data_IF_369536792135
#
_entry.id   IF_369536792135
#
_cell.length_a   1.000
_cell.length_b   1.000
_cell.length_c   1.000
_cell.angle_alpha   90.00
_cell.angle_beta   90.00
_cell.angle_gamma   90.00
#
_symmetry.space_group_name_H-M   'P 1'
#
loop_
_entity.id
_entity.type
_entity.pdbx_description
1 polymer ?
#
# COMPACT_ATOMS: atom_id res chain seq x y z
N UNK A 1 -16.79 8.06 -13.66
CA UNK A 1 -16.52 7.14 -14.17
C UNK A 1 -17.41 6.08 -14.96
N UNK A 2 -16.47 5.56 -15.89
CA UNK A 2 -17.37 4.38 -16.75
C UNK A 2 -16.40 3.60 -16.63
N UNK A 3 -17.32 2.11 -15.94
CA UNK A 3 -16.79 0.54 -16.06
C UNK A 3 -16.04 0.37 -17.03
N UNK A 4 -14.64 0.00 -16.27
CA UNK A 4 -13.32 -0.25 -17.40
C UNK A 4 -14.09 -1.69 -18.57
N UNK A 5 -14.68 -2.62 -18.28
CA UNK A 5 -15.53 -3.53 -18.65
C UNK A 5 -15.98 -2.79 -19.73
N UNK A 6 -17.19 -1.76 -19.70
CA UNK A 6 -18.12 -1.22 -20.51
C UNK A 6 -17.22 -0.10 -21.64
N UNK A 7 -16.07 0.16 -21.09
CA UNK A 7 -15.25 0.83 -22.32
C UNK A 7 -14.47 0.46 -22.76
N UNK A 8 -13.77 -0.72 -22.86
CA UNK A 8 -13.03 -1.60 -23.45
C UNK A 8 -14.52 -2.54 -24.71
N UNK A 9 -15.14 -2.91 -24.56
CA UNK A 9 -16.32 -3.09 -25.49
C UNK A 9 -17.18 -1.68 -26.34
N UNK A 10 -16.75 -0.51 -25.88
CA UNK A 10 -17.85 0.35 -26.92
C UNK A 10 -16.38 1.35 -27.49
N UNK A 11 -15.01 0.64 -26.75
CA UNK A 11 -14.15 1.54 -27.73
C UNK A 11 -14.01 1.65 -29.13
N UNK A 12 -13.93 0.49 -29.51
CA UNK A 12 -14.09 0.15 -31.11
C UNK A 12 -15.17 0.93 -31.80
N UNK A 13 -16.47 0.80 -31.57
CA UNK A 13 -18.14 1.32 -31.61
C UNK A 13 -17.55 2.80 -31.79
N UNK A 14 -17.32 3.51 -30.59
CA UNK A 14 -16.98 4.92 -30.35
C UNK A 14 -15.78 5.04 -31.65
N UNK A 15 -14.40 4.33 -32.07
CA UNK A 15 -13.70 4.96 -32.97
C UNK A 15 -14.28 4.77 -33.99
N UNK A 16 -15.60 4.43 -34.32
CA UNK A 16 -16.35 4.62 -35.65
C UNK A 16 -17.07 5.87 -35.94
N UNK A 17 -16.81 7.08 -35.34
CA UNK A 17 -17.24 8.08 -35.20
C UNK A 17 -16.72 9.60 -35.79
N UNK A 18 -17.53 10.25 -35.93
CA UNK A 18 -16.72 11.48 -36.53
C UNK A 18 -15.67 12.44 -35.51
N UNK A 19 -16.07 12.27 -34.55
CA UNK A 19 -14.75 13.02 -32.96
C UNK A 19 -13.93 12.51 -32.32
N UNK A 20 -13.78 11.28 -33.31
CA UNK A 20 -12.48 10.21 -32.69
C UNK A 20 -11.22 11.33 -32.53
N UNK A 21 -10.25 12.35 -32.86
CA UNK A 21 -9.89 13.00 -33.12
C UNK A 21 -9.71 13.33 -31.33
N UNK A 22 -10.70 13.35 -30.61
CA UNK A 22 -11.21 14.11 -29.72
C UNK A 22 -11.48 12.49 -28.38
N UNK A 23 -11.43 12.09 -29.01
CA UNK A 23 -11.48 10.51 -27.81
C UNK A 23 -10.03 9.31 -28.05
N UNK A 24 -9.61 9.38 -27.10
CA UNK A 24 -8.75 8.28 -26.78
C UNK A 24 -8.78 7.68 -25.45
N UNK A 25 -8.37 6.41 -25.47
CA UNK A 25 -7.82 5.49 -24.55
C UNK A 25 -6.21 5.33 -24.24
N UNK A 26 -6.10 5.82 -22.57
CA UNK A 26 -5.00 5.83 -22.33
C UNK A 26 -4.91 5.36 -20.96
N UNK A 27 -3.99 4.39 -20.62
CA UNK A 27 -3.97 4.02 -19.43
C UNK A 27 -5.39 3.76 -18.54
N UNK A 28 -5.98 2.47 -19.07
CA UNK A 28 -7.04 2.38 -18.98
C UNK A 28 -8.51 3.77 -18.72
N UNK A 29 -8.02 4.35 -19.02
CA UNK A 29 -9.13 5.63 -18.93
C UNK A 29 -9.80 6.18 -20.34
N UNK A 30 -10.41 6.46 -20.64
CA UNK A 30 -11.29 7.21 -21.48
C UNK A 30 -11.33 8.85 -21.34
N UNK A 31 -10.54 9.01 -22.20
CA UNK A 31 -10.37 10.92 -22.13
C UNK A 31 -11.05 11.26 -23.40
N UNK A 32 -11.88 12.61 -22.64
CA UNK A 32 -13.09 12.47 -24.10
C UNK A 32 -12.75 14.56 -24.10
N UNK A 33 -12.49 15.12 -24.95
CA UNK A 33 -12.12 16.17 -25.59
C UNK A 33 -13.58 16.42 -25.71
N UNK A 34 -14.62 16.99 -24.85
CA UNK A 34 -15.92 17.42 -25.84
C UNK A 34 -15.89 19.31 -25.45
N UNK A 35 -15.79 19.40 -26.68
CA UNK A 35 -16.23 20.97 -27.26
C UNK A 35 -17.55 21.21 -26.98
N UNK A 36 -17.84 22.52 -26.81
CA UNK A 36 -19.25 22.20 -26.30
C UNK A 36 -20.52 22.10 -26.92
N UNK A 37 -19.97 22.25 -28.27
CA UNK A 37 -21.49 21.79 -29.35
C UNK A 37 -21.24 20.27 -29.36
N UNK A 38 -20.48 19.61 -28.72
CA UNK A 38 -20.54 17.94 -28.78
C UNK A 38 -20.85 17.20 -27.81
N UNK A 39 -21.46 17.92 -26.67
CA UNK A 39 -21.56 17.28 -25.34
C UNK A 39 -22.53 16.56 -25.65
N UNK A 40 -24.32 16.99 -26.57
CA UNK A 40 -25.03 16.26 -26.41
C UNK A 40 -25.37 14.90 -27.80
N UNK A 41 -24.46 14.68 -28.31
CA UNK A 41 -24.10 13.59 -29.30
C UNK A 41 -23.30 12.81 -28.32
N UNK A 42 -22.66 13.09 -27.44
CA UNK A 42 -21.63 12.08 -26.43
C UNK A 42 -22.94 11.61 -25.56
N UNK A 43 -23.49 12.04 -24.78
CA UNK A 43 -24.80 12.08 -23.94
C UNK A 43 -25.45 10.87 -24.97
N UNK A 44 -26.19 11.27 -26.18
CA UNK A 44 -27.00 10.21 -26.79
C UNK A 44 -26.43 9.31 -27.01
N UNK A 45 -25.30 8.99 -27.52
CA UNK A 45 -24.30 7.93 -27.56
C UNK A 45 -24.46 6.94 -26.07
N UNK A 46 -24.17 7.55 -25.14
CA UNK A 46 -24.21 6.37 -23.82
C UNK A 46 -25.47 6.30 -23.49
N UNK A 47 -26.50 6.63 -23.93
CA UNK A 47 -27.72 6.80 -22.97
C UNK A 47 -28.37 5.53 -24.43
N UNK A 48 -27.81 5.66 -26.07
CA UNK A 48 -28.13 4.66 -26.61
C UNK A 48 -27.45 2.98 -26.26
N UNK A 49 -26.50 3.11 -26.03
CA UNK A 49 -25.92 2.09 -25.65
C UNK A 49 -25.96 1.38 -24.20
N UNK A 50 -26.97 1.43 -23.34
CA UNK A 50 -26.62 1.08 -22.15
C UNK A 50 -28.06 1.27 -21.20
N UNK A 51 -29.02 2.27 -21.81
CA UNK A 51 -30.28 2.60 -20.84
C UNK A 51 -30.26 3.13 -19.79
N UNK A 52 -28.76 3.67 -19.23
CA UNK A 52 -28.37 4.20 -17.93
C UNK A 52 -28.74 5.68 -18.33
N UNK A 53 -29.38 6.09 -18.97
CA UNK A 53 -30.09 7.81 -18.72
C UNK A 53 -29.51 8.57 -18.00
N UNK A 54 -30.22 8.20 -16.75
CA UNK A 54 -29.64 9.09 -15.42
C UNK A 54 -28.57 9.51 -14.51
N UNK A 55 -27.71 8.10 -14.50
CA UNK A 55 -26.13 7.61 -13.76
C UNK A 55 -24.98 8.98 -14.51
N UNK A 56 -24.94 8.91 -16.06
CA UNK A 56 -24.26 9.64 -16.43
C UNK A 56 -24.31 11.16 -17.01
N UNK A 57 -25.42 11.35 -17.72
CA UNK A 57 -25.83 12.32 -17.84
C UNK A 57 -25.68 13.44 -16.30
N UNK A 58 -25.96 13.24 -14.95
CA UNK A 58 -25.74 13.60 -13.60
C UNK A 58 -23.94 13.60 -13.80
N UNK A 59 -23.35 12.64 -13.97
CA UNK A 59 -21.90 12.69 -13.86
C UNK A 59 -21.11 13.68 -14.51
N UNK A 60 -21.91 13.52 -16.11
CA UNK A 60 -21.00 14.64 -16.76
C UNK A 60 -21.67 16.40 -16.42
N UNK A 61 -22.86 16.50 -16.03
CA UNK A 61 -23.41 17.71 -15.28
C UNK A 61 -22.48 18.08 -14.01
N UNK A 62 -21.80 16.86 -13.06
CA UNK A 62 -21.14 17.54 -12.09
C UNK A 62 -19.40 17.49 -12.37
N UNK A 63 -19.19 16.86 -13.54
CA UNK A 63 -17.81 16.89 -13.81
C UNK A 63 -17.53 18.27 -14.42
N UNK A 64 -18.90 19.13 -14.94
CA UNK A 64 -18.80 20.32 -15.27
C UNK A 64 -18.75 21.51 -14.30
N UNK A 65 -19.61 21.00 -13.20
CA UNK A 65 -19.80 21.68 -11.69
C UNK A 65 -18.08 21.69 -11.47
N UNK A 66 -18.40 20.61 -11.16
CA UNK A 66 -16.55 20.36 -10.17
C UNK A 66 -15.08 20.81 -11.20
N UNK A 67 -15.56 21.09 -12.26
CA UNK A 67 -14.52 21.63 -13.06
C UNK A 67 -14.61 23.34 -13.01
N UNK A 68 -15.85 24.19 -12.75
CA UNK A 68 -16.14 25.20 -12.74
C UNK A 68 -15.78 25.84 -11.16
N UNK A 69 -15.81 24.47 -9.90
CA UNK A 69 -15.58 24.82 -8.45
C UNK A 69 -14.23 24.55 -8.51
N UNK A 70 -13.40 23.25 -9.35
CA UNK A 70 -11.75 23.11 -9.35
C UNK A 70 -10.90 24.38 -9.75
N UNK A 71 -10.94 25.20 -10.83
CA UNK A 71 -10.75 26.43 -11.35
C UNK A 71 -10.71 27.49 -10.59
N UNK A 72 -12.00 28.24 -9.54
CA UNK A 72 -12.23 28.60 -8.37
C UNK A 72 -11.30 28.58 -7.07
N UNK A 73 -11.13 27.47 -7.29
CA UNK A 73 -10.50 27.36 -5.80
C UNK A 73 -9.06 26.57 -5.71
N UNK A 74 -8.39 26.40 -6.41
CA UNK A 74 -7.15 25.52 -6.21
C UNK A 74 -6.61 26.17 -4.86
N UNK A 75 -6.11 24.95 -3.78
CA UNK A 75 -5.35 25.49 -2.48
C UNK A 75 -4.31 26.31 -3.02
N UNK A 76 -4.30 27.84 -2.41
CA UNK A 76 -3.15 28.25 -2.51
C UNK A 76 -2.06 28.42 -1.79
N UNK A 77 -1.60 26.92 -0.65
CA UNK A 77 -0.89 26.80 -0.16
C UNK A 77 -0.25 25.66 -0.28
N UNK A 78 0.72 25.74 -0.30
CA UNK A 78 1.80 24.12 -1.08
C UNK A 78 2.51 23.22 0.56
N UNK A 79 1.26 23.75 1.43
CA UNK A 79 1.25 22.30 2.64
C UNK A 79 1.40 21.31 1.97
N UNK A 80 2.32 20.35 2.31
CA UNK A 80 1.80 18.55 2.67
C UNK A 80 1.41 17.98 3.80
N UNK A 81 0.41 17.38 4.04
CA UNK A 81 0.06 17.14 5.45
C UNK A 81 0.43 15.32 5.26
N UNK A 82 1.36 14.71 5.74
CA UNK A 82 1.68 12.93 5.99
C UNK A 82 1.05 12.50 7.23
N UNK A 83 0.72 11.49 7.38
CA UNK A 83 0.28 10.32 7.78
C UNK A 83 0.09 9.29 7.99
N UNK A 84 0.97 8.23 8.75
CA UNK A 84 0.78 6.87 8.37
C UNK A 84 -0.56 6.90 9.56
N UNK A 85 -0.36 6.01 10.35
CA UNK A 85 -1.95 5.89 11.01
C UNK A 85 -2.43 6.94 11.81
N UNK A 86 -3.43 6.91 12.30
CA UNK A 86 -3.99 8.59 13.56
C UNK A 86 -3.17 8.24 14.46
N UNK A 87 -2.65 6.85 15.34
CA UNK A 87 -2.46 6.62 16.70
C UNK A 87 -1.00 6.06 16.43
N UNK A 88 -0.38 6.06 15.50
CA UNK A 88 0.92 4.78 14.99
C UNK A 88 1.38 5.36 13.95
N UNK A 89 3.00 5.78 14.20
CA UNK A 89 3.23 5.86 13.11
C UNK A 89 4.73 5.15 12.86
N UNK A 90 5.66 5.28 11.93
CA UNK A 90 6.93 4.29 11.88
C UNK A 90 6.86 3.54 10.37
N UNK A 91 5.99 3.84 9.92
CA UNK A 91 5.58 3.44 8.09
C UNK A 91 6.03 4.52 7.07
N UNK A 92 5.36 4.41 5.94
CA UNK A 92 6.19 4.94 5.20
C UNK A 92 6.28 6.26 4.95
N UNK A 93 5.03 6.78 5.62
CA UNK A 93 5.00 8.41 5.23
C UNK A 93 5.81 9.37 6.42
N UNK A 94 6.02 8.71 7.43
CA UNK A 94 7.39 8.98 8.78
C UNK A 94 8.27 8.77 8.13
N UNK A 95 8.98 7.98 7.42
CA UNK A 95 9.87 7.98 6.95
C UNK A 95 10.44 8.66 5.60
N UNK A 96 9.04 9.43 4.74
CA UNK A 96 9.24 10.01 4.08
C UNK A 96 9.43 11.40 4.17
N UNK A 97 8.77 11.77 5.30
CA UNK A 97 8.39 12.91 6.30
C UNK A 97 10.02 13.80 6.35
N UNK A 98 10.67 12.49 7.46
CA UNK A 98 11.70 12.69 8.01
C UNK A 98 13.12 12.82 6.54
N UNK A 99 12.65 12.07 5.24
CA UNK A 99 14.03 12.51 4.19
C UNK A 99 13.53 13.83 3.49
N UNK A 100 12.34 14.46 3.60
CA UNK A 100 11.82 15.63 3.15
C UNK A 100 12.41 16.22 4.19
N UNK A 101 11.84 16.75 5.41
CA UNK A 101 12.38 17.61 6.51
C UNK A 101 14.11 17.43 5.98
N UNK A 102 14.81 16.43 6.24
CA UNK A 102 16.28 16.74 5.85
C UNK A 102 16.74 17.26 4.39
N UNK A 103 16.76 16.97 3.55
CA UNK A 103 16.80 17.16 2.00
C UNK A 103 15.90 18.14 1.36
N UNK A 104 14.82 18.76 1.69
CA UNK A 104 13.81 19.73 0.97
C UNK A 104 13.37 20.43 2.32
N UNK A 105 14.26 21.15 3.02
CA UNK A 105 13.88 21.90 4.29
C UNK A 105 12.91 23.27 3.85
N UNK A 106 12.81 23.73 3.07
CA UNK A 106 12.18 24.67 2.26
C UNK A 106 10.33 24.33 1.98
N UNK A 107 10.30 22.69 2.16
CA UNK A 107 9.16 22.48 1.93
C UNK A 107 8.34 22.46 3.11
N UNK A 108 7.05 22.85 3.22
CA UNK A 108 5.98 23.05 3.90
C UNK A 108 5.43 21.65 4.36
N UNK A 109 5.92 20.92 5.57
CA UNK A 109 5.39 20.06 5.55
C UNK A 109 4.55 19.23 7.19
N UNK A 110 3.46 18.59 7.35
CA UNK A 110 3.03 18.39 8.58
C UNK A 110 2.82 17.28 8.87
N UNK A 111 2.78 16.75 9.83
CA UNK A 111 2.87 15.54 9.98
C UNK A 111 1.13 15.16 11.27
N UNK A 112 0.65 14.34 10.63
CA UNK A 112 -0.90 13.91 11.70
C UNK A 112 -0.66 12.77 12.61
N UNK A 113 -1.24 12.99 13.48
CA UNK A 113 -0.84 12.10 14.63
C UNK A 113 -1.84 12.54 15.54
N UNK A 114 -2.27 11.00 16.87
CA UNK A 114 -2.87 11.54 17.70
C UNK A 114 -1.99 11.97 18.90
N UNK A 115 -2.61 12.73 19.59
CA UNK A 115 -2.00 12.93 20.73
C UNK A 115 -1.12 11.95 22.07
N UNK A 116 -2.23 11.13 22.13
CA UNK A 116 -2.21 9.93 22.76
C UNK A 116 -1.20 8.66 22.45
N UNK A 117 -0.61 8.87 20.95
CA UNK A 117 0.04 8.23 20.69
C UNK A 117 1.68 7.89 21.29
N UNK A 118 2.24 6.87 21.74
CA UNK A 118 3.27 6.24 21.82
C UNK A 118 4.57 7.15 20.98
N UNK A 119 4.23 7.29 19.77
CA UNK A 119 5.02 7.87 19.13
C UNK A 119 5.17 9.47 19.26
N UNK A 120 4.20 10.12 19.71
CA UNK A 120 4.17 11.66 19.20
C UNK A 120 5.18 12.17 20.17
N UNK A 121 5.76 11.86 21.46
CA UNK A 121 7.00 12.75 22.08
C UNK A 121 8.32 12.43 21.38
N UNK A 122 8.34 11.17 20.50
CA UNK A 122 9.64 10.49 19.67
C UNK A 122 10.02 11.74 18.58
N UNK A 123 8.67 11.66 17.75
CA UNK A 123 8.48 12.59 16.63
C UNK A 123 9.09 14.24 17.38
N UNK A 124 8.23 14.28 17.93
CA UNK A 124 8.26 16.17 18.48
C UNK A 124 9.89 15.89 19.02
N UNK A 125 10.51 15.86 19.64
CA UNK A 125 12.18 15.63 20.08
C UNK A 125 12.53 15.17 18.46
N UNK A 126 12.29 14.95 17.55
CA UNK A 126 12.99 14.56 16.37
C UNK A 126 12.60 15.93 15.92
N UNK A 127 12.05 16.32 15.87
CA UNK A 127 11.44 17.93 14.93
C UNK A 127 10.52 17.76 14.29
N UNK A 128 9.55 16.82 14.14
CA UNK A 128 8.53 16.97 13.18
C UNK A 128 7.40 17.96 13.97
N UNK A 129 6.86 18.77 12.70
CA UNK A 129 6.01 19.41 12.65
C UNK A 129 4.52 19.02 13.06
N UNK A 130 4.26 18.35 14.12
CA UNK A 130 3.04 17.71 14.49
C UNK A 130 1.73 18.40 14.27
N UNK A 131 0.58 17.57 14.39
CA UNK A 131 -1.03 18.23 14.76
C UNK A 131 -1.46 17.04 15.19
N UNK A 132 -2.34 17.39 16.21
CA UNK A 132 -3.38 16.43 16.61
C UNK A 132 -4.55 15.72 15.36
N UNK A 133 -4.78 14.29 15.30
CA UNK A 133 -5.58 14.29 14.49
C UNK A 133 -6.70 14.33 14.74
N UNK A 134 -7.44 14.54 14.22
CA UNK A 134 -9.19 15.04 14.28
C UNK A 134 -9.59 16.38 15.45
N UNK A 135 -8.42 17.51 15.44
CA UNK A 135 -8.26 18.41 16.33
C UNK A 135 -9.09 19.47 15.33
N UNK A 136 -9.29 20.37 15.70
CA UNK A 136 -9.46 21.74 14.85
C UNK A 136 -8.76 22.32 13.72
N UNK A 137 -7.52 22.08 14.50
CA UNK A 137 -6.17 22.87 13.82
C UNK A 137 -6.12 21.80 12.32
N UNK A 138 -5.79 20.31 12.95
CA UNK A 138 -6.14 19.56 11.59
C UNK A 138 -7.35 19.88 10.77
N UNK A 139 -8.29 20.19 11.31
CA UNK A 139 -9.31 20.08 10.03
C UNK A 139 -8.61 21.83 9.40
N UNK A 140 -7.95 22.70 9.62
CA UNK A 140 -8.03 23.49 8.88
C UNK A 140 -6.72 23.46 8.03
N UNK A 141 -5.48 22.30 8.42
CA UNK A 141 -5.07 22.57 7.72
C UNK A 141 -5.23 21.37 6.99
N UNK A 142 -5.40 20.31 7.18
CA UNK A 142 -5.80 18.98 5.69
C UNK A 142 -6.78 20.05 4.95
N UNK A 143 -7.73 20.75 5.17
CA UNK A 143 -8.56 21.34 4.01
C UNK A 143 -7.80 22.29 3.38
N UNK A 144 -6.39 23.24 3.55
CA UNK A 144 -5.24 23.85 2.85
C UNK A 144 -4.02 22.96 2.66
N UNK A 145 -4.25 21.74 2.54
CA UNK A 145 -2.99 21.03 1.91
C UNK A 145 -3.36 20.64 0.70
N UNK A 146 -2.06 21.02 -0.15
CA UNK A 146 -2.44 20.54 -1.55
C UNK A 146 -2.08 19.17 -1.81
N UNK A 147 -1.73 18.39 -0.88
CA UNK A 147 -1.27 17.06 -0.48
C UNK A 147 -1.91 16.53 0.62
N UNK A 148 -2.37 15.21 0.23
CA UNK A 148 -2.03 14.52 1.73
C UNK A 148 -1.44 13.14 1.48
N UNK A 149 -0.62 12.90 1.96
CA UNK A 149 0.22 11.52 1.45
C UNK A 149 0.17 10.29 2.84
N UNK A 150 -0.03 9.31 2.48
CA UNK A 150 -0.49 8.21 3.47
C UNK A 150 0.34 7.29 3.38
N UNK A 151 0.31 6.25 4.79
CA UNK A 151 0.59 5.36 4.42
C UNK A 151 -0.89 4.30 4.35
N UNK A 152 -1.57 4.48 4.70
CA UNK A 152 -2.90 3.88 5.13
C UNK A 152 -4.36 4.85 3.89
N UNK A 153 -5.47 4.37 3.43
CA UNK A 153 -6.64 4.76 2.67
C UNK A 153 -7.83 4.32 3.60
N UNK A 154 -7.91 4.57 4.87
CA UNK A 154 -8.76 3.97 5.22
C UNK A 154 -9.98 5.41 5.85
N UNK A 155 -11.31 4.85 6.27
CA UNK A 155 -12.34 5.67 5.70
C UNK A 155 -12.07 6.88 6.78
N UNK A 156 -11.42 6.71 7.51
CA UNK A 156 -11.47 7.98 8.71
C UNK A 156 -11.03 9.03 8.34
N UNK A 157 -9.39 9.14 7.07
CA UNK A 157 -9.27 10.03 6.47
C UNK A 157 -9.48 10.30 5.27
N UNK A 158 -10.08 9.09 4.31
CA UNK A 158 -10.36 9.44 3.29
C UNK A 158 -11.70 10.39 3.16
N UNK A 159 -12.66 10.59 4.17
CA UNK A 159 -13.88 11.46 3.99
C UNK A 159 -13.32 12.95 4.40
N UNK A 160 -11.72 13.35 4.34
CA UNK A 160 -11.46 14.35 4.22
C UNK A 160 -11.01 15.15 3.24
N UNK A 161 -10.48 13.99 1.54
CA UNK A 161 -9.62 14.39 0.76
C UNK A 161 -10.74 14.74 0.34
N UNK A 162 -10.76 15.90 -0.50
CA UNK A 162 -11.58 16.70 -1.82
C UNK A 162 -10.76 16.62 -2.83
N UNK A 163 -11.76 16.95 -3.85
CA UNK A 163 -11.25 16.75 -5.21
C UNK A 163 -9.92 17.42 -5.74
N UNK A 164 -9.67 18.68 -4.88
CA UNK A 164 -8.45 19.56 -5.00
C UNK A 164 -7.11 19.10 -4.61
N UNK A 165 -7.39 18.16 -3.65
CA UNK A 165 -6.20 17.50 -3.03
C UNK A 165 -5.55 16.67 -3.43
N UNK A 166 -4.34 16.33 -3.96
CA UNK A 166 -3.52 15.11 -4.64
C UNK A 166 -3.57 14.12 -3.40
N UNK A 167 -3.90 13.02 -3.30
CA UNK A 167 -3.89 12.05 -2.63
C UNK A 167 -2.67 10.86 -2.81
N UNK A 168 -1.76 10.89 -1.92
CA UNK A 168 -0.61 10.08 -2.47
C UNK A 168 -0.57 8.61 -1.70
N UNK A 169 -1.01 7.51 -1.82
CA UNK A 169 -1.05 6.20 -1.14
C UNK A 169 0.19 5.36 -1.15
N UNK A 170 1.12 5.46 -0.13
CA UNK A 170 2.07 5.13 0.09
C UNK A 170 2.39 3.90 0.26
N UNK A 171 1.06 2.94 0.78
CA UNK A 171 0.93 1.42 1.61
C UNK A 171 1.50 1.19 2.55
N UNK A 172 1.39 0.04 3.00
CA UNK A 172 1.73 0.12 4.65
C UNK A 172 2.31 -1.41 4.40
N UNK A 173 2.52 -1.95 2.62
CA UNK A 173 3.21 -3.60 2.88
C UNK A 173 2.61 -3.79 1.39
N UNK A 174 3.16 -5.00 0.78
CA UNK A 174 3.59 -5.27 -0.74
C UNK A 174 2.06 -5.72 -0.74
N UNK A 175 0.95 -5.44 -1.86
CA UNK A 175 -0.42 -5.98 -2.11
C UNK A 175 -0.15 -6.94 -3.16
N UNK A 176 -0.10 -8.44 -2.54
CA UNK A 176 0.07 -10.08 -3.14
C UNK A 176 -1.23 -10.35 -3.02
N UNK A 177 -1.89 -9.49 -2.85
CA UNK A 177 -3.60 -10.53 -2.87
C UNK A 177 -4.44 -9.47 -2.90
N UNK A 178 -5.64 -9.84 -4.47
CA UNK A 178 -6.50 -8.78 -4.73
C UNK A 178 -7.23 -8.48 -3.76
N UNK A 179 -7.30 -7.01 -3.66
CA UNK A 179 -7.71 -6.22 -2.69
C UNK A 179 -8.20 -5.04 -3.76
N UNK A 180 -8.69 -5.17 -5.16
CA UNK A 180 -9.09 -4.07 -6.14
C UNK A 180 -10.86 -3.95 -5.27
N UNK A 181 -11.41 -4.76 -4.73
CA UNK A 181 -12.73 -3.84 -4.52
C UNK A 181 -12.38 -3.25 -3.40
N UNK A 182 -11.75 -2.91 -2.27
CA UNK A 182 -11.23 -1.88 -1.16
C UNK A 182 -10.76 -0.65 -1.87
N UNK A 183 -9.79 -0.95 -2.67
CA UNK A 183 -9.03 0.22 -2.80
C UNK A 183 -9.77 1.16 -4.52
N UNK A 184 -10.37 0.19 -5.04
CA UNK A 184 -11.18 0.70 -5.91
C UNK A 184 -12.60 1.95 -5.78
N UNK A 185 -12.87 1.84 -4.49
CA UNK A 185 -13.95 2.54 -3.31
C UNK A 185 -12.90 3.95 -3.41
N UNK A 186 -11.72 4.08 -3.12
CA UNK A 186 -10.72 4.72 -2.85
C UNK A 186 -10.24 6.50 -3.66
N UNK A 187 -10.06 7.35 -4.13
CA UNK A 187 -9.62 8.56 -4.17
C UNK A 187 -7.95 8.40 -4.46
N UNK A 188 -7.53 7.60 -5.28
CA UNK A 188 -5.83 7.63 -5.23
C UNK A 188 -5.34 8.36 -6.46
N UNK A 189 -4.56 9.29 -5.83
CA UNK A 189 -3.90 10.08 -7.61
C UNK A 189 -2.85 9.40 -8.08
N UNK A 190 -1.73 9.06 -6.96
CA UNK A 190 -0.82 8.18 -6.47
C UNK A 190 -0.38 7.46 -5.80
N UNK A 191 -0.42 5.69 -6.48
CA UNK A 191 -0.04 4.82 -5.89
C UNK A 191 1.35 4.03 -5.87
N UNK A 192 1.81 4.07 -4.48
CA UNK A 192 3.08 3.43 -4.66
C UNK A 192 3.45 2.31 -4.72
N UNK A 193 4.24 1.39 -5.65
CA UNK A 193 4.64 -0.15 -5.38
C UNK A 193 5.70 -0.36 -4.72
N UNK A 194 6.32 -1.44 -4.73
CA UNK A 194 7.40 -1.99 -3.93
C UNK A 194 8.16 -3.12 -4.85
N UNK A 195 7.22 -3.69 -5.56
CA UNK A 195 8.09 -4.82 -6.69
C UNK A 195 7.25 -4.73 -7.92
N UNK A 196 7.93 -5.38 -8.78
CA UNK A 196 7.80 -5.29 -10.32
C UNK A 196 6.14 -5.98 -10.33
N UNK A 197 6.24 -7.19 -9.80
CA UNK A 197 5.07 -7.66 -10.17
C UNK A 197 3.47 -7.64 -9.55
N UNK A 198 3.42 -6.75 -7.97
CA UNK A 198 3.14 -6.05 -7.61
C UNK A 198 2.17 -4.62 -8.67
N UNK A 199 3.67 -3.94 -8.96
CA UNK A 199 3.02 -3.12 -10.27
C UNK A 199 2.24 -3.52 -11.17
N UNK A 200 2.50 -4.83 -11.50
CA UNK A 200 2.09 -5.07 -12.96
C UNK A 200 0.82 -5.30 -12.25
N UNK A 201 0.04 -6.21 -11.57
CA UNK A 201 -0.70 -6.80 -11.00
C UNK A 201 -2.06 -5.13 -10.91
N UNK A 202 -1.66 -4.45 -10.98
CA UNK A 202 -2.21 -3.29 -10.25
C UNK A 202 -2.49 -2.40 -11.57
N UNK A 203 -1.42 -2.04 -12.38
CA UNK A 203 -1.20 -1.39 -13.48
C UNK A 203 -1.87 -1.80 -15.11
N UNK A 204 -1.52 -3.26 -14.89
CA UNK A 204 -1.45 -3.80 -16.03
C UNK A 204 -3.12 -3.49 -16.86
N UNK A 205 -3.16 -3.82 -18.47
CA UNK A 205 -4.98 -4.09 -18.28
C UNK A 205 -5.61 -5.48 -18.27
N UNK A 206 -7.03 -5.27 -18.31
CA UNK A 206 -7.40 -6.63 -17.80
C UNK A 206 -7.33 -6.82 -16.79
N UNK A 207 -7.35 -6.24 -15.36
CA UNK A 207 -7.33 -6.97 -13.98
C UNK A 207 -8.30 -5.96 -13.92
N UNK A 208 -8.56 -6.22 -12.08
CA UNK A 208 -10.03 -5.76 -11.39
C UNK A 208 -9.73 -4.21 -11.05
N UNK A 209 -8.49 -3.78 -10.92
CA UNK A 209 -8.10 -2.43 -10.78
C UNK A 209 -8.14 -1.17 -11.34
N UNK A 210 -9.03 -0.30 -10.93
CA UNK A 210 -9.44 0.64 -11.62
C UNK A 210 -7.88 1.61 -11.73
N UNK A 211 -7.02 1.54 -11.36
CA UNK A 211 -5.55 2.49 -11.39
C UNK A 211 -4.46 1.58 -12.42
N UNK A 212 -4.33 2.46 -13.51
CA UNK A 212 -3.64 2.34 -14.17
C UNK A 212 -1.78 3.02 -14.14
N UNK A 213 -0.83 2.74 -15.28
CA UNK A 213 0.34 3.32 -14.89
C UNK A 213 0.62 4.73 -14.55
N UNK A 214 -0.46 5.94 -14.79
CA UNK A 214 -0.58 6.84 -14.41
C UNK A 214 -0.63 7.29 -12.89
N UNK A 215 -1.31 6.09 -12.50
CA UNK A 215 -1.34 6.47 -10.83
C UNK A 215 -0.40 5.69 -9.97
N UNK A 216 0.01 4.48 -10.40
CA UNK A 216 0.78 3.49 -9.97
C UNK A 216 2.24 3.63 -10.57
N UNK A 217 3.23 3.59 -9.62
CA UNK A 217 4.71 4.01 -9.81
C UNK A 217 5.34 3.08 -8.76
N UNK A 218 6.15 2.40 -9.37
CA UNK A 218 7.36 1.30 -8.75
C UNK A 218 8.31 2.23 -8.31
N UNK A 219 8.19 2.41 -7.24
CA UNK A 219 9.41 3.13 -6.58
C UNK A 219 10.27 2.19 -5.46
N UNK A 220 9.73 1.49 -4.44
CA UNK A 220 10.08 0.80 -3.65
C UNK A 220 9.42 1.76 -2.26
N UNK A 221 9.40 1.25 -1.14
CA UNK A 221 8.70 1.66 -0.22
C UNK A 221 9.57 2.80 0.57
N UNK A 222 9.27 3.88 1.27
CA UNK A 222 9.91 4.87 1.68
C UNK A 222 11.01 4.19 3.01
N UNK A 223 10.13 2.95 3.99
CA UNK A 223 10.81 2.81 4.97
C UNK A 223 12.00 1.67 4.30
N UNK A 224 11.89 1.45 3.35
CA UNK A 224 13.18 0.01 2.51
C UNK A 224 14.98 1.12 2.84
N UNK A 225 14.30 2.19 2.80
CA UNK A 225 15.80 2.92 2.84
C UNK A 225 16.28 2.81 4.01
N UNK A 226 15.71 2.77 5.50
CA UNK A 226 16.20 2.95 6.32
C UNK A 226 16.27 1.25 6.89
N UNK A 227 15.43 0.57 6.68
CA UNK A 227 15.30 -1.19 7.09
C UNK A 227 16.80 -1.48 6.10
N UNK A 228 16.93 -1.42 4.58
CA UNK A 228 18.40 -1.65 4.52
C UNK A 228 19.80 -1.03 5.18
N UNK A 229 19.52 0.31 5.10
CA UNK A 229 20.99 0.77 6.26
C UNK A 229 20.94 0.16 7.23
N UNK A 230 19.56 0.00 8.34
CA UNK A 230 20.62 -0.58 9.61
C UNK A 230 19.92 -2.29 9.47
N UNK A 231 20.20 -2.98 8.10
CA UNK A 231 20.42 -4.26 8.26
C UNK A 231 21.33 -4.97 9.11
N UNK A 232 21.44 -5.86 9.50
CA UNK A 232 22.33 -6.46 10.20
C UNK A 232 22.44 -7.70 10.18
N UNK A 233 23.53 -8.56 9.69
CA UNK A 233 23.95 -9.74 9.43
C UNK A 233 23.95 -11.29 10.30
N UNK A 234 24.67 -10.63 11.42
CA UNK A 234 25.14 -11.61 12.08
C UNK A 234 24.63 -11.46 13.28
N UNK A 235 22.58 -11.67 13.16
CA UNK A 235 22.16 -12.08 14.58
C UNK A 235 21.57 -13.40 14.49
N UNK A 236 21.43 -13.93 15.78
CA UNK A 236 20.81 -15.20 16.16
C UNK A 236 19.58 -14.81 16.90
N UNK A 237 18.56 -14.32 16.01
CA UNK A 237 17.56 -14.36 16.11
C UNK A 237 16.50 -14.76 15.10
N UNK A 238 15.19 -15.51 15.50
CA UNK A 238 14.32 -16.11 14.97
C UNK A 238 12.98 -15.08 14.98
N UNK A 239 12.53 -15.11 14.79
CA UNK A 239 11.27 -14.04 14.47
C UNK A 239 9.70 -14.50 14.04
N UNK A 240 9.00 -15.09 15.15
CA UNK A 240 7.83 -15.49 14.58
C UNK A 240 7.01 -14.57 14.82
N UNK A 241 6.16 -14.63 13.57
CA UNK A 241 4.94 -13.38 13.39
C UNK A 241 3.34 -14.04 12.56
N UNK A 242 2.93 -14.53 13.08
CA UNK A 242 1.84 -15.32 12.74
C UNK A 242 0.75 -14.25 12.19
N UNK A 243 -0.03 -14.40 11.39
CA UNK A 243 -1.16 -13.61 10.51
C UNK A 243 -2.71 -14.21 11.31
N UNK A 244 -3.52 -12.78 11.61
CA UNK A 244 -4.34 -13.32 12.53
C UNK A 244 -5.52 -14.07 11.57
N UNK A 245 -6.67 -14.40 12.07
CA UNK A 245 -7.28 -14.81 11.40
C UNK A 245 -8.99 -14.06 11.60
N UNK A 246 -9.92 -13.67 10.44
CA UNK A 246 -11.05 -13.02 11.32
C UNK A 246 -12.32 -14.23 11.76
N UNK A 247 -11.77 -15.36 12.16
CA UNK A 247 -12.70 -16.25 12.25
C UNK A 247 -12.79 -16.51 13.81
N UNK A 248 -11.40 -16.57 14.15
CA UNK A 248 -11.10 -16.54 15.83
C UNK A 248 -10.95 -15.21 16.38
N UNK A 249 -11.22 -14.40 16.13
CA UNK A 249 -11.52 -13.17 16.95
C UNK A 249 -12.72 -12.52 16.67
N UNK A 250 -13.50 -12.05 17.70
CA UNK A 250 -14.63 -10.90 17.67
C UNK A 250 -14.35 -9.96 17.15
N UNK A 251 -15.71 -9.28 16.90
CA UNK A 251 -16.08 -8.01 16.52
C UNK A 251 -15.64 -7.16 16.75
N UNK A 252 -14.97 -6.11 15.64
CA UNK A 252 -14.21 -4.43 16.48
C UNK A 252 -15.03 -3.71 17.09
N UNK A 253 -14.92 -3.09 18.52
CA UNK A 253 -15.08 -2.37 19.09
C UNK A 253 -14.86 -0.70 18.69
N UNK A 254 -13.47 -1.02 18.35
CA UNK A 254 -12.96 0.63 17.99
C UNK A 254 -12.11 0.22 17.18
N UNK A 255 -11.41 1.56 16.71
CA UNK A 255 -9.93 1.32 15.86
C UNK A 255 -8.72 0.54 16.74
N UNK A 256 -8.61 -0.73 16.45
CA UNK A 256 -7.50 -1.66 17.21
C UNK A 256 -8.23 -2.50 18.19
N UNK A 257 -9.09 -2.29 18.75
CA UNK A 257 -9.72 -3.21 19.77
C UNK A 257 -10.56 -4.59 19.14
N UNK A 258 -10.80 -5.33 19.77
CA UNK A 258 -11.91 -6.65 19.43
C UNK A 258 -12.26 -6.90 20.46
N UNK A 259 -13.83 -7.69 20.64
CA UNK A 259 -14.15 -8.59 21.42
C UNK A 259 -13.19 -9.39 21.98
N UNK A 260 -12.92 -9.95 22.59
CA UNK A 260 -12.47 -11.77 22.68
C UNK A 260 -13.87 -12.77 22.43
N UNK A 261 -13.20 -13.86 22.05
CA UNK A 261 -14.09 -15.04 21.81
C UNK A 261 -13.54 -16.38 22.58
N UNK A 262 -14.51 -16.87 23.20
CA UNK A 262 -14.32 -17.72 24.22
C UNK A 262 -13.30 -19.25 23.62
N UNK A 263 -14.34 -19.41 22.20
CA UNK A 263 -13.66 -20.81 21.87
C UNK A 263 -12.07 -20.25 21.06
N UNK A 264 -11.56 -19.34 21.16
CA UNK A 264 -10.46 -19.07 20.84
C UNK A 264 -8.92 -20.85 20.45
N UNK A 265 -9.22 -20.81 22.35
CA UNK A 265 -8.07 -22.10 22.25
C UNK A 265 -8.71 -23.23 21.65
N UNK A 266 -10.13 -23.40 21.55
CA UNK A 266 -10.06 -24.83 20.35
C UNK A 266 -10.11 -24.49 18.89
N UNK A 267 -9.54 -23.52 18.59
CA UNK A 267 -9.14 -23.52 17.21
C UNK A 267 -8.04 -23.78 16.68
N UNK A 268 -7.63 -24.34 15.58
CA UNK A 268 -6.92 -24.99 14.83
C UNK A 268 -5.43 -24.04 15.08
N UNK A 269 -5.57 -22.48 14.57
CA UNK A 269 -4.55 -21.64 14.71
C UNK A 269 -4.20 -21.79 15.95
N UNK A 270 -5.21 -21.58 17.23
CA UNK A 270 -3.66 -21.64 18.30
C UNK A 270 -3.38 -22.59 19.01
N UNK A 271 -3.91 -23.39 18.47
CA UNK A 271 -3.36 -25.18 19.14
C UNK A 271 -2.11 -24.96 18.28
N UNK A 272 -1.62 -25.19 16.99
CA UNK A 272 -0.99 -25.40 15.99
C UNK A 272 0.57 -24.39 16.54
N UNK A 273 -0.10 -23.04 16.49
CA UNK A 273 1.02 -21.82 16.89
C UNK A 273 1.46 -22.24 18.45
N UNK A 274 0.74 -22.77 19.38
CA UNK A 274 0.94 -23.12 20.77
C UNK A 274 1.74 -24.59 20.50
N UNK A 275 1.43 -25.42 19.94
CA UNK A 275 2.06 -26.61 19.68
C UNK A 275 3.83 -26.12 19.81
N UNK A 276 3.50 -25.16 18.04
CA UNK A 276 5.30 -25.15 17.88
C UNK A 276 5.90 -23.78 19.09
N UNK A 277 5.70 -23.39 19.27
CA UNK A 277 5.86 -22.01 20.90
C UNK A 277 5.83 -23.40 21.57
N UNK A 278 5.81 -24.36 22.41
CA UNK A 278 5.91 -25.28 22.98
C UNK A 278 6.93 -26.44 22.90
N UNK A 279 7.62 -26.53 21.78
CA UNK A 279 8.16 -27.99 21.00
C UNK A 279 9.73 -27.86 22.05
N UNK A 280 9.70 -29.19 22.42
CA UNK A 280 11.20 -29.37 23.01
C UNK A 280 12.00 -29.76 21.92
N UNK A 281 11.96 -29.48 20.79
CA UNK A 281 12.13 -29.34 19.51
C UNK A 281 12.90 -28.57 19.00
N UNK A 282 11.78 -27.88 18.94
CA UNK A 282 11.99 -26.09 18.69
C UNK A 282 13.52 -25.84 19.56
N UNK A 283 12.99 -25.74 21.21
CA UNK A 283 13.83 -25.46 21.99
C UNK A 283 15.67 -25.98 21.76
N UNK A 284 15.49 -26.99 21.70
CA UNK A 284 16.93 -28.19 21.56
C UNK A 284 17.97 -27.40 19.77
N UNK A 285 16.79 -27.28 18.98
CA UNK A 285 17.40 -26.83 17.78
C UNK A 285 18.14 -25.21 18.35
N UNK A 286 17.33 -24.61 18.53
CA UNK A 286 17.81 -22.71 19.40
C UNK A 286 18.85 -23.07 20.32
N UNK A 287 18.77 -23.86 21.10
CA UNK A 287 20.04 -24.06 22.16
C UNK A 287 21.50 -24.66 21.15
N UNK A 288 21.28 -25.47 20.27
CA UNK A 288 22.41 -25.95 19.48
C UNK A 288 22.78 -25.05 18.89
N UNK A 289 22.00 -24.26 18.17
CA UNK A 289 22.63 -22.92 17.00
C UNK A 289 22.57 -21.59 17.87
N UNK A 290 22.19 -21.46 18.88
CA UNK A 290 22.60 -20.47 19.81
C UNK A 290 22.00 -19.89 19.05
N UNK A 291 20.54 -19.57 18.86
CA UNK A 291 19.46 -18.97 18.08
C UNK A 291 18.67 -18.33 19.75
N UNK A 292 18.15 -17.43 19.42
CA UNK A 292 16.89 -16.54 20.27
C UNK A 292 15.46 -16.63 19.25
N UNK A 293 14.49 -16.79 20.20
CA UNK A 293 13.13 -16.65 19.87
C UNK A 293 12.68 -15.17 20.18
N UNK A 294 11.94 -14.66 18.77
CA UNK A 294 10.98 -13.41 19.44
C UNK A 294 9.62 -13.61 18.86
N UNK A 295 8.70 -13.60 19.62
CA UNK A 295 7.28 -13.96 19.15
C UNK A 295 6.63 -12.41 19.05
N UNK A 296 6.09 -12.28 17.74
CA UNK A 296 5.25 -10.75 17.34
C UNK A 296 4.07 -10.89 17.15
N UNK A 297 3.15 -11.64 17.82
CA UNK A 297 1.94 -12.09 17.09
C UNK A 297 1.24 -11.20 16.46
N UNK A 298 0.26 -10.70 15.76
CA UNK A 298 -0.46 -9.29 15.25
C UNK A 298 -1.40 -8.79 16.34
N UNK A 299 -1.76 -7.46 16.05
CA UNK A 299 -2.30 -6.97 17.18
C UNK A 299 -3.37 -7.41 17.87
N UNK A 300 -4.02 -8.26 16.58
CA UNK A 300 -5.79 -8.67 16.49
C UNK A 300 -5.95 -10.03 18.07
N UNK A 301 -4.28 -10.66 17.93
CA UNK A 301 -3.94 -11.84 18.72
C UNK A 301 -3.55 -11.53 20.10
N UNK A 302 -3.10 -10.39 20.00
CA UNK A 302 -2.21 -9.87 21.70
C UNK A 302 -3.11 -9.64 22.51
N UNK A 303 -4.43 -9.69 22.50
CA UNK A 303 -5.64 -9.88 23.90
C UNK A 303 -5.49 -11.15 24.23
N UNK A 304 -5.18 -12.33 23.35
CA UNK A 304 -5.51 -13.91 23.75
C UNK A 304 -3.99 -14.03 24.21
N UNK A 305 -2.78 -13.43 24.06
CA UNK A 305 -2.21 -13.51 24.15
C UNK A 305 -1.33 -14.91 25.65
N UNK A 306 -2.57 -14.37 26.76
CA UNK A 306 -2.06 -14.76 27.99
C UNK A 306 -2.32 -15.92 27.75
N UNK A 307 -3.39 -16.92 26.91
CA UNK A 307 -3.82 -18.06 26.48
C UNK A 307 -2.58 -18.83 25.95
N UNK A 308 -1.49 -18.56 24.96
CA UNK A 308 -0.48 -19.13 25.00
C UNK A 308 0.26 -19.45 26.39
N UNK A 309 0.87 -20.73 26.40
CA UNK A 309 1.96 -20.71 27.54
C UNK A 309 3.41 -20.60 26.99
N UNK A 310 3.47 -19.63 26.89
CA UNK A 310 4.78 -19.07 26.35
C UNK A 310 6.25 -19.89 27.46
N UNK A 311 7.36 -20.55 26.68
CA UNK A 311 8.54 -20.98 27.63
C UNK A 311 9.18 -19.72 27.83
N UNK A 312 9.41 -19.58 28.96
CA UNK A 312 10.68 -18.05 29.38
C UNK A 312 11.46 -17.93 27.96
N UNK A 313 12.10 -18.97 27.48
CA UNK A 313 12.88 -19.11 26.42
C UNK A 313 12.83 -18.14 25.03
N UNK A 314 10.85 -17.69 24.87
CA UNK A 314 10.89 -17.14 23.95
C UNK A 314 10.16 -15.90 25.01
N UNK A 315 10.61 -14.39 24.33
CA UNK A 315 10.74 -13.47 24.45
C UNK A 315 9.40 -12.87 22.86
N UNK A 316 8.62 -11.88 24.02
CA UNK A 316 7.48 -11.48 23.51
C UNK A 316 8.36 -10.01 22.92
N UNK A 317 8.02 -9.60 22.18
CA UNK A 317 8.11 -8.29 20.97
C UNK A 317 7.96 -6.88 21.62
N UNK A 318 8.47 -6.12 22.35
CA UNK A 318 8.16 -5.23 22.60
C UNK A 318 7.00 -4.40 21.79
N UNK A 319 6.07 -4.40 22.55
CA UNK A 319 5.14 -3.16 21.82
C UNK A 319 5.60 -1.92 21.33
N UNK A 320 6.16 -1.27 21.68
CA UNK A 320 7.20 0.14 21.73
C UNK A 320 8.12 -0.25 20.89
N UNK A 321 8.05 -1.16 20.32
CA UNK A 321 9.29 -1.69 19.71
C UNK A 321 9.46 -1.70 18.28
N UNK A 322 10.01 -0.41 17.10
CA UNK A 322 9.53 -0.90 15.59
C UNK A 322 9.80 -2.27 14.71
N UNK A 323 9.02 -2.24 14.49
CA UNK A 323 9.06 -3.20 13.23
C UNK A 323 10.04 -3.33 12.26
N UNK A 324 10.73 -2.29 12.08
CA UNK A 324 11.48 -2.59 11.50
C UNK A 324 12.77 -2.90 12.08
N UNK A 325 13.20 -2.63 12.96
CA UNK A 325 13.94 -2.72 13.97
C UNK A 325 14.30 -4.49 14.29
N UNK A 326 13.06 -4.76 14.48
CA UNK A 326 12.65 -6.66 14.70
C UNK A 326 13.13 -7.32 13.22
N UNK A 327 13.11 -6.69 12.15
CA UNK A 327 13.46 -7.52 10.84
C UNK A 327 14.50 -7.13 10.70
N UNK A 328 15.62 -6.04 11.00
CA UNK A 328 17.12 -5.60 10.62
C UNK A 328 17.76 -6.45 12.13
N UNK A 329 17.40 -7.03 13.17
CA UNK A 329 17.45 -7.91 14.50
C UNK A 329 17.20 -9.10 14.02
N UNK A 330 16.58 -9.82 13.10
CA UNK A 330 16.14 -11.47 12.77
C UNK A 330 16.97 -12.03 12.01
N UNK A 331 17.33 -13.26 12.15
CA UNK A 331 18.21 -14.24 10.79
C UNK A 331 17.14 -14.72 10.04
N UNK A 332 16.22 -14.82 10.49
CA UNK A 332 14.74 -15.43 9.73
C UNK A 332 13.81 -15.10 10.36
N UNK A 333 12.68 -15.58 9.90
CA UNK A 333 11.39 -15.43 9.92
C UNK A 333 10.23 -16.56 9.43
N UNK A 334 9.86 -17.14 10.59
CA UNK A 334 8.77 -18.07 10.45
C UNK A 334 6.99 -17.43 10.70
N UNK A 335 6.58 -17.58 9.50
CA UNK A 335 4.92 -16.70 9.42
C UNK A 335 4.27 -17.42 8.73
N UNK A 336 2.85 -17.27 8.23
CA UNK A 336 2.18 -18.01 7.37
C UNK A 336 1.25 -17.14 6.24
N UNK A 337 0.96 -16.31 6.17
CA UNK A 337 0.09 -15.64 5.08
C UNK A 337 0.74 -13.99 4.98
N UNK A 338 0.80 -13.75 6.20
CA UNK A 338 2.17 -11.99 6.18
C UNK A 338 2.72 -11.62 4.96
N UNK A 339 2.22 -10.44 4.42
CA UNK A 339 3.10 -9.45 3.62
C UNK A 339 4.32 -8.79 4.08
N UNK A 340 4.79 -9.12 5.64
CA UNK A 340 5.95 -8.62 6.44
C UNK A 340 7.17 -9.76 5.75
N UNK A 341 6.54 -10.53 5.11
CA UNK A 341 7.29 -11.92 4.27
C UNK A 341 8.58 -11.04 3.52
N UNK A 342 8.33 -9.91 3.02
CA UNK A 342 8.79 -8.90 1.76
C UNK A 342 9.77 -8.28 2.45
N UNK A 343 9.49 -7.60 3.74
CA UNK A 343 10.30 -7.12 4.28
C UNK A 343 11.91 -7.81 5.00
N UNK A 344 11.22 -9.23 5.09
CA UNK A 344 12.70 -10.17 5.35
C UNK A 344 13.24 -10.66 4.51
N UNK A 345 12.78 -10.56 3.09
CA UNK A 345 13.50 -10.81 1.33
C UNK A 345 13.87 -9.68 1.01
N UNK A 346 13.27 -8.17 1.65
CA UNK A 346 13.63 -7.01 0.93
C UNK A 346 15.37 -7.30 1.51
N UNK A 347 15.92 -7.74 2.66
CA UNK A 347 16.75 -8.21 3.93
C UNK A 347 17.84 -9.01 3.50
N UNK A 348 17.57 -9.42 2.34
CA UNK A 348 17.94 -11.29 2.07
C UNK A 348 17.89 -12.01 3.05
N UNK A 349 16.85 -11.98 4.35
CA UNK A 349 16.65 -13.01 5.03
C UNK A 349 15.47 -14.19 4.29
N UNK A 350 16.02 -15.45 5.00
CA UNK A 350 15.14 -16.33 4.39
C UNK A 350 13.48 -16.48 5.54
N UNK A 351 12.73 -17.20 5.13
CA UNK A 351 10.92 -17.14 5.51
C UNK A 351 10.88 -18.54 5.94
N UNK A 352 10.63 -18.89 6.39
CA UNK A 352 9.51 -20.33 6.45
C UNK A 352 7.79 -20.08 6.48
N UNK A 353 7.24 -20.31 5.53
CA UNK A 353 5.89 -20.44 5.52
C UNK A 353 5.48 -21.46 6.50
N UNK A 354 4.27 -21.38 7.53
CA UNK A 354 4.15 -22.42 7.80
C UNK A 354 2.81 -22.51 7.95
N UNK A 355 2.12 -23.06 7.11
CA UNK A 355 0.29 -23.00 6.16
C UNK A 355 -0.42 -24.36 6.58
N UNK A 356 -0.72 -24.58 7.69
CA UNK A 356 -1.83 -25.53 8.14
C UNK A 356 -3.14 -25.25 7.62
N UNK A 357 -3.38 -24.69 6.95
CA UNK A 357 -4.70 -24.26 7.56
C UNK A 357 -5.12 -23.03 5.92
N UNK A 358 -4.42 -23.63 4.76
CA UNK A 358 -4.51 -22.76 3.63
C UNK A 358 -5.62 -22.36 3.16
N UNK A 359 -6.48 -23.90 2.70
CA UNK A 359 -7.89 -23.47 2.54
C UNK A 359 -8.76 -22.71 3.40
N UNK A 360 -8.94 -23.09 4.43
CA UNK A 360 -9.72 -21.95 5.13
C UNK A 360 -9.35 -20.53 5.36
N UNK A 361 -8.10 -20.50 5.56
CA UNK A 361 -7.99 -19.16 5.16
C UNK A 361 -8.22 -18.19 4.39
N UNK A 362 -7.79 -19.19 3.07
CA UNK A 362 -8.66 -18.01 1.58
C UNK A 362 -10.07 -18.05 1.60
N UNK A 363 -11.03 -19.07 2.22
CA UNK A 363 -12.35 -19.09 2.32
C UNK A 363 -13.03 -18.21 3.41
N UNK A 364 -12.02 -17.94 4.44
CA UNK A 364 -12.65 -17.06 5.38
C UNK A 364 -12.11 -15.77 5.46
N UNK A 365 -11.25 -15.66 4.86
CA UNK A 365 -10.71 -14.11 4.64
C UNK A 365 -11.57 -13.12 4.19
N UNK A 366 -11.42 -11.75 3.89
CA UNK A 366 -11.90 -11.05 2.74
C UNK A 366 -11.03 -10.88 1.97
N UNK A 367 -9.64 -11.57 1.77
CA UNK A 367 -8.47 -11.17 0.77
C UNK A 367 -9.20 -12.67 -0.58
N UNK A 368 -9.19 -12.08 -1.55
CA UNK A 368 -9.07 -13.35 -2.83
C UNK A 368 -7.77 -13.33 -3.42
N UNK A 369 -7.50 -14.42 -3.20
CA UNK A 369 -6.04 -15.16 -3.86
C UNK A 369 -5.78 -13.91 -5.29
N UNK A 370 -4.19 -13.21 -4.99
CA UNK A 370 -3.39 -12.63 -6.25
C UNK A 370 -2.70 -12.88 -6.85
N UNK A 371 -1.63 -12.07 -7.52
CA UNK A 371 -0.55 -12.61 -8.19
C UNK A 371 0.35 -13.71 -7.48
N UNK A 372 0.70 -13.74 -6.21
CA UNK A 372 1.82 -14.33 -5.61
C UNK A 372 1.69 -15.91 -5.05
N UNK A 373 2.04 -16.35 -5.78
CA UNK A 373 2.27 -18.08 -4.92
C UNK A 373 3.49 -18.35 -4.01
N UNK A 374 3.25 -18.68 -2.93
CA UNK A 374 4.26 -18.89 -2.29
C UNK A 374 5.37 -19.95 -2.44
N UNK A 375 4.59 -21.05 -3.40
CA UNK A 375 5.25 -22.27 -3.72
C UNK A 375 6.33 -21.91 -4.73
N UNK A 376 5.79 -20.98 -5.71
CA UNK A 376 6.72 -20.92 -6.90
C UNK A 376 7.16 -18.95 -7.16
N UNK A 377 6.50 -18.57 -6.23
CA UNK A 377 7.06 -17.24 -5.73
C UNK A 377 7.62 -16.87 -4.03
N UNK A 378 7.57 -18.08 -3.59
CA UNK A 378 7.85 -17.41 -1.52
C UNK A 378 9.10 -17.12 -1.86
N UNK A 379 9.88 -16.66 -0.44
CA UNK A 379 10.81 -16.52 0.06
C UNK A 379 11.78 -17.44 0.74
N UNK A 380 11.10 -18.95 0.93
CA UNK A 380 11.79 -20.06 2.04
C UNK A 380 10.55 -20.89 1.50
N UNK A 381 10.61 -22.06 2.21
CA UNK A 381 9.79 -23.54 2.36
C UNK A 381 8.37 -23.33 2.44
N UNK A 382 7.12 -23.75 2.12
CA UNK A 382 6.13 -23.81 2.62
C UNK A 382 5.53 -25.20 3.21
N UNK A 383 5.23 -25.02 4.41
CA UNK A 383 5.33 -26.55 4.87
C UNK A 383 3.69 -26.33 5.89
N UNK A 384 3.38 -27.54 6.27
CA UNK A 384 2.21 -27.56 6.60
C UNK A 384 1.62 -27.92 8.47
N UNK A 385 3.26 -29.01 8.20
CA UNK A 385 3.11 -29.53 9.58
C UNK A 385 3.90 -28.81 10.63
N UNK A 386 4.82 -28.99 11.86
CA UNK A 386 5.24 -29.16 12.39
C UNK A 386 6.70 -29.48 12.45
N UNK A 387 6.25 -31.05 12.13
CA UNK A 387 7.95 -31.90 11.98
C UNK A 387 8.22 -31.50 10.26
N UNK A 388 8.14 -30.76 9.16
CA UNK A 388 8.75 -30.55 8.39
C UNK A 388 9.01 -28.76 8.60
N UNK A 389 8.26 -28.08 9.66
CA UNK A 389 8.54 -26.84 9.56
C UNK A 389 10.18 -27.00 10.41
N UNK A 390 10.36 -28.17 11.39
CA UNK A 390 11.51 -27.89 12.54
C UNK A 390 12.57 -28.42 11.03
N UNK A 391 12.49 -29.43 10.57
CA UNK A 391 13.10 -30.08 9.45
C UNK A 391 14.08 -28.67 9.03
N UNK A 392 13.00 -28.21 7.87
CA UNK A 392 13.62 -26.63 7.39
C UNK A 392 14.16 -25.82 8.09
N UNK A 393 13.59 -25.66 8.96
CA UNK A 393 14.39 -24.63 10.30
C UNK A 393 15.63 -25.15 10.55
N UNK A 394 16.15 -26.63 11.15
CA UNK A 394 17.18 -27.18 10.91
C UNK A 394 18.29 -26.84 10.14
N UNK A 395 17.88 -26.81 8.84
CA UNK A 395 18.85 -26.94 7.79
C UNK A 395 18.86 -25.65 7.17
N UNK A 396 18.07 -24.64 7.90
CA UNK A 396 18.55 -22.98 8.07
C UNK A 396 19.61 -22.57 8.91
N UNK A 397 19.61 -23.28 9.60
CA UNK A 397 20.02 -22.88 10.78
C UNK A 397 21.49 -23.44 10.85
N UNK A 398 21.94 -24.69 9.93
CA UNK A 398 23.00 -25.12 9.75
C UNK A 398 23.75 -24.41 9.15
N UNK A 399 22.70 -24.18 7.90
CA UNK A 399 23.51 -23.01 6.89
C UNK A 399 23.54 -21.40 7.27
N UNK A 400 23.53 -20.91 8.53
CA UNK A 400 23.67 -19.31 9.00
C UNK A 400 22.41 -18.95 8.73
N UNK A 401 21.24 -19.49 8.00
CA UNK A 401 20.22 -18.64 7.95
C UNK A 401 20.68 -18.09 6.17
N UNK A 402 21.21 -19.10 5.55
CA UNK A 402 21.20 -18.48 4.11
C UNK A 402 20.29 -19.19 3.20
N UNK A 403 19.58 -18.71 2.30
CA UNK A 403 18.57 -18.99 1.61
C UNK A 403 19.17 -19.76 0.57
N UNK A 404 18.33 -20.72 0.11
CA UNK A 404 18.71 -21.97 -1.00
C UNK A 404 18.65 -21.45 -2.39
N UNK A 405 19.26 -21.38 -3.44
CA UNK A 405 19.17 -21.20 -4.65
C UNK A 405 17.60 -20.57 -5.49
N UNK A 406 16.96 -21.68 -5.21
CA UNK A 406 15.61 -20.95 -6.24
C UNK A 406 14.73 -20.00 -5.05
N UNK A 407 14.69 -19.74 -3.63
CA UNK A 407 14.53 -18.62 -2.85
C UNK A 407 14.96 -17.78 -2.97
N UNK A 408 16.51 -17.73 -2.73
CA UNK A 408 17.48 -16.34 -3.43
C UNK A 408 17.07 -16.01 -4.80
N UNK A 409 17.36 -16.75 -5.81
CA UNK A 409 16.45 -16.32 -7.09
C UNK A 409 15.20 -15.46 -7.03
N UNK A 410 14.48 -15.86 -6.05
CA UNK A 410 12.70 -14.95 -6.09
C UNK A 410 13.36 -13.70 -5.02
N UNK A 411 14.37 -13.54 -4.06
CA UNK A 411 14.29 -12.70 -3.13
C UNK A 411 15.08 -11.28 -4.36
N UNK A 412 16.08 -11.94 -5.17
CA UNK A 412 16.76 -11.55 -6.14
C UNK A 412 15.90 -10.97 -7.47
N UNK A 413 14.98 -11.66 -7.65
CA UNK A 413 14.17 -11.05 -8.64
C UNK A 413 12.78 -9.86 -8.07
N UNK A 414 12.56 -10.31 -7.40
CA UNK A 414 11.37 -9.52 -6.69
C UNK A 414 11.40 -8.25 -6.32
N UNK A 415 12.87 -7.64 -5.87
CA UNK A 415 13.08 -5.86 -5.87
C UNK A 415 13.78 -5.13 -6.79
N UNK A 416 13.06 -4.53 -7.67
CA UNK A 416 13.90 -3.48 -8.51
C UNK A 416 14.67 -2.40 -7.67
N UNK A 417 14.66 -2.31 -6.80
CA UNK A 417 14.99 -1.38 -6.26
C UNK A 417 15.84 -1.90 -4.72
N UNK A 418 17.27 -1.72 -4.36
CA UNK A 418 17.60 -1.86 -3.49
C UNK A 418 19.19 -1.14 -2.93
N UNK A 419 18.64 0.02 -3.61
CA UNK A 419 19.88 1.36 -3.05
C UNK A 419 19.54 2.35 -2.30
N UNK A 420 18.73 2.17 -1.60
CA UNK A 420 18.75 3.07 -0.76
C UNK A 420 18.08 4.85 -1.09
N UNK A 421 17.48 4.28 -2.07
CA UNK A 421 16.67 5.98 -3.01
C UNK A 421 15.46 5.71 -3.10
N UNK A 422 14.66 4.94 -2.11
CA UNK A 422 13.07 4.92 -2.23
C UNK A 422 12.21 6.47 -2.08
N UNK A 423 12.56 7.00 -1.05
CA UNK A 423 12.37 8.61 -0.25
C UNK A 423 12.31 8.98 -1.66
N UNK A 424 13.57 9.58 -1.86
CA UNK A 424 14.13 10.17 -3.29
C UNK A 424 13.07 10.18 -4.77
N UNK A 425 13.14 8.84 -5.05
CA UNK A 425 11.84 8.12 -5.70
C UNK A 425 10.48 9.06 -5.87
N UNK A 426 10.34 8.86 -4.56
CA UNK A 426 9.15 8.88 -4.12
C UNK A 426 8.56 10.42 -4.12
N UNK A 427 9.75 11.28 -3.59
CA UNK A 427 9.41 12.83 -3.64
C UNK A 427 9.31 13.20 -4.92
N UNK A 428 10.38 12.63 -6.02
CA UNK A 428 10.68 13.70 -7.54
C UNK A 428 9.04 12.75 -8.34
N UNK A 429 8.68 11.77 -8.07
CA UNK A 429 7.44 11.87 -8.89
C UNK A 429 6.35 12.34 -8.52
N UNK A 430 6.33 12.69 -6.77
CA UNK A 430 4.91 13.19 -6.14
C UNK A 430 5.42 15.14 -7.12
N UNK A 431 6.55 15.33 -7.46
CA UNK A 431 6.67 17.03 -7.86
C UNK A 431 6.43 16.77 -9.60
N UNK A 432 6.88 15.65 -10.29
CA UNK A 432 6.14 15.34 -11.72
C UNK A 432 5.05 15.34 -11.75
N UNK A 433 4.48 14.57 -10.68
CA UNK A 433 2.99 14.47 -10.80
C UNK A 433 1.78 16.05 -10.72
N UNK A 434 2.82 16.43 -9.90
CA UNK A 434 2.63 18.33 -9.51
C UNK A 434 2.45 18.79 -11.12
N UNK A 435 3.73 19.08 -11.82
CA UNK A 435 3.62 19.41 -12.70
C UNK A 435 2.93 18.78 -14.09
N UNK A 436 2.55 17.96 -13.70
CA UNK A 436 1.80 17.07 -14.94
C UNK A 436 0.36 17.42 -14.95
N UNK A 437 -0.23 17.58 -13.52
CA UNK A 437 -1.66 18.21 -13.25
C UNK A 437 -1.64 19.92 -13.50
N UNK A 438 -0.43 20.54 -13.38
CA UNK A 438 -1.18 21.87 -13.75
C UNK A 438 -0.81 21.61 -15.90
N UNK A 439 0.29 21.30 -16.05
CA UNK A 439 -0.16 21.07 -17.57
C UNK A 439 -1.60 20.59 -17.68
N UNK A 440 -2.15 20.23 -16.99
CA UNK A 440 -3.83 19.66 -17.53
C UNK A 440 -4.89 20.23 -17.29
N UNK A 441 -4.03 21.11 -16.37
CA UNK A 441 -5.14 22.58 -16.03
C UNK A 441 -5.10 23.53 -17.07
N UNK A 442 -3.63 24.52 -17.68
CA UNK A 442 -3.38 24.71 -18.37
C UNK A 442 -4.12 24.73 -19.82
N UNK A 443 -4.14 23.22 -20.35
CA UNK A 443 -4.50 22.83 -21.39
C UNK A 443 -6.58 22.61 -20.84
N UNK A 444 -6.52 22.80 -20.04
CA UNK A 444 -8.59 22.92 -19.97
C UNK A 444 -8.90 24.81 -20.18
N UNK A 445 -8.06 25.30 -19.21
CA UNK A 445 -8.08 26.76 -19.26
C UNK A 445 -7.63 27.60 -20.79
N UNK A 446 -6.79 27.16 -21.54
CA UNK A 446 -6.72 26.93 -23.16
C UNK A 446 -7.90 26.84 -23.67
N UNK A 447 -8.72 25.84 -23.21
CA UNK A 447 -10.19 25.37 -23.91
C UNK A 447 -10.97 26.14 -23.15
N UNK A 448 -10.82 26.28 -22.62
CA UNK A 448 -12.43 27.32 -22.01
C UNK A 448 -12.24 28.76 -23.09
N UNK A 449 -10.87 29.28 -22.67
CA UNK A 449 -10.40 30.41 -23.77
C UNK A 449 -11.11 30.52 -25.19
N UNK A 450 -11.09 29.64 -25.43
CA UNK A 450 -11.20 29.09 -27.01
C UNK A 450 -10.20 28.50 -27.55
N UNK A 451 -9.14 28.98 -27.31
CA UNK A 451 -7.99 28.51 -28.18
C UNK A 451 -7.18 27.25 -27.86
N UNK A 452 -8.23 26.98 -29.02
CA UNK A 452 -8.16 25.15 -29.66
C UNK A 452 -6.92 24.70 -29.83
N UNK A 453 -6.45 25.60 -31.10
CA UNK A 453 -4.96 25.27 -31.63
C UNK A 453 -3.72 25.06 -30.51
N UNK A 454 -3.35 26.00 -29.88
CA UNK A 454 -2.62 26.17 -28.77
C UNK A 454 -3.15 24.72 -27.45
N UNK A 455 -4.38 24.99 -27.11
CA UNK A 455 -5.09 23.21 -26.46
C UNK A 455 -4.44 22.50 -26.79
N UNK A 456 -4.58 22.21 -27.99
CA UNK A 456 -4.06 20.89 -28.98
C UNK A 456 -2.80 20.82 -28.55
N UNK A 457 -1.80 21.99 -29.02
CA UNK A 457 -0.42 21.79 -29.14
C UNK A 457 0.16 21.17 -27.48
N UNK A 458 -0.36 22.09 -26.51
CA UNK A 458 0.11 21.24 -25.39
C UNK A 458 -0.40 20.23 -24.83
N UNK A 459 -1.29 19.87 -25.30
CA UNK A 459 -1.73 18.63 -25.15
C UNK A 459 -1.11 17.34 -25.69
N UNK A 460 -1.19 16.99 -27.21
CA UNK A 460 -0.29 16.54 -27.92
C UNK A 460 1.14 16.36 -27.22
N UNK A 461 1.78 17.89 -26.60
CA UNK A 461 3.16 17.65 -25.93
C UNK A 461 3.30 16.95 -24.94
N UNK A 462 2.28 17.17 -24.37
CA UNK A 462 1.80 16.37 -23.00
C UNK A 462 1.92 15.13 -23.17
N UNK A 463 1.26 14.53 -24.28
CA UNK A 463 0.82 12.66 -24.17
C UNK A 463 2.11 12.29 -24.86
N UNK A 464 2.94 12.90 -26.30
CA UNK A 464 3.87 12.40 -26.59
C UNK A 464 5.38 12.22 -25.57
N UNK A 465 4.95 13.52 -24.50
CA UNK A 465 5.63 12.95 -23.10
C UNK A 465 6.35 12.20 -22.51
N UNK A 466 4.92 11.99 -22.07
CA UNK A 466 4.24 10.79 -20.64
C UNK A 466 4.12 9.04 -21.57
N UNK A 467 4.47 9.13 -23.43
CA UNK A 467 4.98 8.12 -23.77
C UNK A 467 5.72 7.68 -24.00
N UNK A 468 7.26 8.95 -23.96
CA UNK A 468 8.49 8.71 -23.82
C UNK A 468 9.08 8.04 -22.44
N UNK A 469 8.78 9.01 -21.60
CA UNK A 469 9.07 8.79 -20.00
C UNK A 469 8.79 7.42 -19.53
N UNK A 470 8.61 6.67 -20.05
CA UNK A 470 7.83 5.13 -19.73
C UNK A 470 9.02 3.84 -20.36
#
# INVERSE_FOLDING_TARGET
RIDNEVIYADYEKIVKYDFLDRVFCYQKRLWVHIPKNAKDRLEVLINNEQGMVGKYGEYFLDVKNIRKEFQKRLPKSNIWLLMDRDYEADDNAEHLYRYIMQNHPEREIVFALRKESSDWERLEKEGFSLVEFGSFEFERIIKKSSKVISSHADDYLMKYITLRQQFVFLQHGVTKDDVSRWLNSKKINLFITSTQAEYDSIANNYNRYKFGKKEVLLTGFARHDVLLKNNKSDTKQILIMPTWRVNIVGASINSGARELKENFKQSEYFQKWNSLLNSDNLKKLCKLYSYTIVFNPHPNIMPYLKEFNLPSYIKIANQDESLQVLFCNSSLMITDYSSVAFEMAYLNKPVIYYQFDKEEFFLSHSYTMGYFSYEKNGFGPVVENEENLLKELEILLQNNCKSFSVHKDNIDSTFVFRDGKCCERIYKNILISTKNRNTVEIILELQEKRHFKEAYIEWKNFINKMQFDN
#
